data_IF_881121835685
#
_entry.id   IF_881121835685
#
_cell.length_a   1.000
_cell.length_b   1.000
_cell.length_c   1.000
_cell.angle_alpha   90.00
_cell.angle_beta   90.00
_cell.angle_gamma   90.00
#
_symmetry.space_group_name_H-M   'P 1'
#
loop_
_entity.id
_entity.type
_entity.pdbx_description
1 polymer ?
#
# COMPACT_ATOMS: atom_id res chain seq x y z
N UNK A 1 9.94 14.75 -2.70
CA UNK A 1 9.39 13.34 -3.09
C UNK A 1 8.53 12.76 -1.73
N UNK A 2 7.44 12.23 -2.56
CA UNK A 2 6.26 11.40 -1.55
C UNK A 2 7.04 10.05 -0.87
N UNK A 3 7.03 9.90 0.47
CA UNK A 3 8.22 8.58 1.38
C UNK A 3 6.56 7.77 1.77
N UNK A 4 7.27 6.39 2.43
CA UNK A 4 6.42 5.27 2.66
C UNK A 4 6.25 5.95 3.93
N UNK A 5 6.44 6.95 4.46
CA UNK A 5 6.46 7.20 6.07
C UNK A 5 5.32 8.26 5.79
N UNK A 6 5.05 9.03 4.36
CA UNK A 6 4.01 10.17 4.61
C UNK A 6 2.65 9.42 3.94
N UNK A 7 2.85 8.04 3.37
CA UNK A 7 1.86 7.29 2.63
C UNK A 7 0.86 6.44 3.94
N UNK A 8 2.21 6.31 5.33
CA UNK A 8 1.61 5.31 5.93
C UNK A 8 0.30 6.22 7.04
N UNK A 9 0.93 7.42 6.77
CA UNK A 9 0.50 8.64 7.69
C UNK A 9 -0.47 9.13 7.50
N UNK A 10 -0.96 9.11 6.04
CA UNK A 10 -2.21 10.00 5.50
C UNK A 10 -3.59 9.16 5.61
N UNK A 11 -4.73 9.93 6.18
CA UNK A 11 -5.13 10.13 6.27
C UNK A 11 -6.21 9.42 5.77
N UNK A 12 -6.16 9.18 4.46
CA UNK A 12 -7.41 8.83 3.26
C UNK A 12 -6.92 6.98 3.32
N UNK A 13 -5.64 6.76 3.37
CA UNK A 13 -4.73 5.44 3.79
C UNK A 13 -4.93 4.43 4.67
N UNK A 14 -4.95 5.17 5.93
CA UNK A 14 -5.62 5.01 7.08
C UNK A 14 -7.21 4.23 7.12
N UNK A 15 -7.71 5.03 6.75
CA UNK A 15 -9.33 4.95 6.19
C UNK A 15 -9.46 3.91 5.58
N UNK A 16 -9.13 3.52 4.60
CA UNK A 16 -9.23 2.27 3.52
C UNK A 16 -8.92 1.75 3.37
N UNK A 17 -7.62 1.23 4.52
CA UNK A 17 -6.81 0.03 4.95
C UNK A 17 -7.98 -0.59 6.03
N UNK A 18 -8.61 0.22 7.17
CA UNK A 18 -9.48 0.07 8.29
C UNK A 18 -10.72 -0.81 7.94
N UNK A 19 -11.20 -0.35 6.58
CA UNK A 19 -12.06 -0.74 5.78
C UNK A 19 -12.43 -2.10 4.99
N UNK A 20 -10.95 -1.90 4.78
CA UNK A 20 -10.72 -2.93 4.15
C UNK A 20 -10.73 -4.11 4.82
N UNK A 21 -10.08 -4.04 5.84
CA UNK A 21 -9.89 -5.18 6.97
C UNK A 21 -11.85 -5.20 7.61
N UNK A 22 -12.01 -4.55 8.05
CA UNK A 22 -13.13 -4.92 8.28
C UNK A 22 -14.26 -5.81 7.15
N UNK A 23 -14.21 -5.41 5.95
CA UNK A 23 -14.82 -6.13 5.21
C UNK A 23 -14.35 -7.52 4.83
N UNK A 24 -13.00 -7.96 5.12
CA UNK A 24 -12.56 -8.41 4.94
C UNK A 24 -12.18 -9.72 6.28
N UNK A 25 -13.07 -9.16 7.38
CA UNK A 25 -13.10 -10.29 8.54
C UNK A 25 -14.55 -10.51 8.79
N UNK A 26 -15.13 -9.54 7.92
CA UNK A 26 -16.71 -9.93 7.74
C UNK A 26 -16.80 -11.35 6.54
N UNK A 27 -16.16 -11.41 6.06
CA UNK A 27 -16.03 -12.76 4.67
C UNK A 27 -14.93 -13.44 5.58
N UNK A 28 -14.73 -13.83 6.66
CA UNK A 28 -13.81 -14.39 7.80
C UNK A 28 -12.30 -14.79 6.64
N UNK A 29 -11.98 -13.88 6.43
CA UNK A 29 -10.16 -13.65 5.85
C UNK A 29 -10.11 -13.04 7.07
N UNK A 30 -8.73 -13.43 7.30
CA UNK A 30 -7.69 -12.51 8.70
C UNK A 30 -6.40 -12.25 8.02
N UNK A 31 -5.60 -11.46 8.90
CA UNK A 31 -4.53 -10.86 8.48
C UNK A 31 -4.58 -9.79 7.36
N UNK A 32 -5.32 -9.01 7.27
CA UNK A 32 -5.53 -8.14 5.86
C UNK A 32 -5.42 -6.62 6.50
N UNK A 33 -4.59 -6.43 7.89
CA UNK A 33 -4.92 -4.99 8.96
C UNK A 33 -3.37 -4.34 8.45
N UNK A 34 -3.26 -3.66 9.24
CA UNK A 34 -1.69 -2.44 9.04
C UNK A 34 -0.65 -3.36 9.35
N UNK A 35 -0.79 -4.40 10.25
CA UNK A 35 0.31 -5.34 10.59
C UNK A 35 0.51 -6.01 9.58
N UNK A 36 0.27 -6.70 8.36
CA UNK A 36 0.42 -6.95 7.14
C UNK A 36 0.73 -6.73 6.13
N UNK A 37 0.51 -5.66 6.04
CA UNK A 37 0.73 -4.41 5.31
C UNK A 37 2.64 -3.37 5.08
N UNK A 38 2.22 -3.73 6.85
CA UNK A 38 3.56 -3.45 7.21
C UNK A 38 4.59 -4.43 6.95
N UNK A 39 4.17 -5.44 7.30
CA UNK A 39 4.70 -6.43 6.88
C UNK A 39 5.88 -6.28 5.84
N UNK A 40 4.44 -6.18 4.72
CA UNK A 40 4.88 -6.74 3.20
C UNK A 40 5.93 -5.28 3.03
N UNK A 41 6.04 -4.53 3.67
CA UNK A 41 6.64 -3.10 2.69
C UNK A 41 7.63 -3.15 3.69
N UNK A 42 8.20 -3.65 4.90
CA UNK A 42 9.46 -3.85 5.80
C UNK A 42 10.20 -5.08 4.52
N UNK A 43 9.09 -5.89 4.68
CA UNK A 43 9.96 -7.57 4.07
C UNK A 43 10.67 -6.98 2.40
N UNK A 44 9.67 -6.32 1.55
CA UNK A 44 10.19 -5.38 0.45
C UNK A 44 11.32 -4.58 0.47
N UNK A 45 11.39 -3.51 1.49
CA UNK A 45 12.68 -2.79 2.04
C UNK A 45 13.98 -3.85 2.19
N UNK A 46 13.79 -4.35 2.85
CA UNK A 46 14.77 -5.39 3.48
C UNK A 46 15.64 -6.01 2.29
N UNK A 47 14.79 -7.07 1.41
CA UNK A 47 15.05 -7.72 -0.09
C UNK A 47 16.37 -6.72 -0.81
N UNK A 48 15.34 -5.49 -1.21
CA UNK A 48 15.95 -4.41 -1.87
C UNK A 48 17.00 -3.77 -1.64
N UNK A 49 17.05 -3.65 -0.34
CA UNK A 49 18.34 -3.31 0.54
C UNK A 49 19.58 -4.15 0.58
N UNK A 50 19.46 -5.01 0.33
CA UNK A 50 19.92 -6.38 0.25
C UNK A 50 20.66 -6.60 -0.67
N UNK A 51 19.81 -6.92 -1.92
CA UNK A 51 20.41 -6.74 -3.11
C UNK A 51 20.90 -5.48 -3.74
N UNK A 52 21.26 -4.03 -2.78
CA UNK A 52 21.53 -2.67 -3.30
C UNK A 52 21.69 -2.19 -4.10
N UNK A 53 19.76 -1.92 -4.30
CA UNK A 53 18.85 -0.91 -4.80
C UNK A 53 18.98 0.51 -3.95
N UNK A 54 18.79 1.40 -4.79
CA UNK A 54 18.79 2.66 -4.69
C UNK A 54 17.85 2.97 -3.43
N UNK A 55 18.00 4.21 -3.02
CA UNK A 55 16.40 4.29 -2.17
C UNK A 55 15.48 5.41 -2.08
N UNK A 56 15.18 5.49 -3.53
CA UNK A 56 14.29 5.96 -3.87
C UNK A 56 13.26 4.34 -4.91
N UNK A 57 14.21 3.79 -4.83
CA UNK A 57 13.34 2.40 -5.44
C UNK A 57 12.85 1.72 -4.51
N UNK A 58 13.50 1.74 -2.98
CA UNK A 58 13.06 1.29 -1.81
C UNK A 58 12.18 1.47 -1.47
N UNK A 59 12.26 2.76 -1.40
CA UNK A 59 11.05 3.64 -1.11
C UNK A 59 9.72 3.79 -1.91
N UNK A 60 9.21 3.51 -3.54
CA UNK A 60 8.78 3.21 -4.64
C UNK A 60 7.90 1.48 -3.51
N UNK A 61 8.61 0.64 -3.57
CA UNK A 61 8.67 -0.48 -3.06
C UNK A 61 8.14 -0.85 -1.64
N UNK A 62 8.10 -0.11 -0.76
CA UNK A 62 7.80 -0.03 0.12
C UNK A 62 5.83 0.68 0.50
N UNK A 63 5.91 1.73 -0.43
CA UNK A 63 4.99 2.39 -0.93
C UNK A 63 3.96 1.45 -1.61
N UNK A 64 4.39 0.49 -2.46
CA UNK A 64 3.80 -0.22 -3.38
C UNK A 64 3.17 -1.91 -2.61
N UNK A 65 3.99 -2.03 -1.25
CA UNK A 65 3.91 -2.99 -0.45
C UNK A 65 2.66 -2.47 0.36
N UNK A 66 2.96 -1.48 1.37
CA UNK A 66 1.58 -1.01 1.99
C UNK A 66 0.37 -0.84 0.99
N UNK A 67 0.36 -0.49 0.30
CA UNK A 67 -1.24 -0.18 -0.74
C UNK A 67 -1.38 -1.57 -1.28
N UNK A 68 -0.42 -3.02 -1.22
CA UNK A 68 -1.15 -3.71 -2.33
C UNK A 68 -2.34 -3.84 -2.11
N UNK A 69 -3.25 -4.59 -1.14
CA UNK A 69 -4.71 -5.17 -0.87
C UNK A 69 -5.47 -3.83 -0.49
N UNK A 70 -5.49 -2.67 -0.76
CA UNK A 70 -6.23 -1.57 -0.55
C UNK A 70 -7.38 -1.61 -1.26
N UNK A 71 -7.40 -2.11 -2.41
CA UNK A 71 -8.62 -2.69 -3.05
C UNK A 71 -9.88 -3.30 -2.66
N UNK A 72 -9.26 -4.17 -1.80
CA UNK A 72 -10.18 -4.75 -0.86
C UNK A 72 -11.74 -4.02 -0.37
N UNK A 73 -11.33 -2.70 0.17
CA UNK A 73 -12.29 -2.09 0.51
C UNK A 73 -13.53 -1.84 -0.81
N UNK A 74 -13.05 -2.62 -1.69
CA UNK A 74 -14.12 -2.08 -3.32
C UNK A 74 -14.84 -3.58 -2.91
N UNK A 75 -13.53 -4.30 -3.36
CA UNK A 75 -14.07 -5.69 -3.89
C UNK A 75 -13.36 -6.86 -3.31
N UNK A 76 -13.34 -7.75 -3.02
CA UNK A 76 -12.18 -9.27 -2.85
C UNK A 76 -11.73 -9.83 -4.41
N UNK A 77 -12.95 -10.01 -5.28
CA UNK A 77 -12.70 -10.00 -6.48
C UNK A 77 -12.36 -9.15 -7.58
N UNK A 78 -10.97 -9.16 -8.13
CA UNK A 78 -10.35 -8.12 -8.75
C UNK A 78 -9.85 -6.90 -7.97
N UNK A 79 -9.50 -7.29 -6.42
CA UNK A 79 -8.83 -6.23 -5.64
C UNK A 79 -7.47 -5.49 -6.02
N UNK A 80 -6.82 -6.08 -7.12
CA UNK A 80 -5.26 -5.64 -7.55
C UNK A 80 -5.90 -4.83 -8.56
N UNK A 81 -7.21 -4.70 -9.64
CA UNK A 81 -7.23 -4.00 -10.17
C UNK A 81 -7.69 -2.65 -9.81
N UNK A 82 -8.48 -2.63 -8.87
CA UNK A 82 -9.41 -1.81 -7.74
C UNK A 82 -8.50 -1.27 -6.83
N UNK A 83 -7.40 -1.90 -6.68
CA UNK A 83 -5.99 -1.33 -5.54
C UNK A 83 -5.27 -0.25 -6.46
N UNK A 84 -4.80 -0.69 -7.46
CA UNK A 84 -4.22 0.22 -8.34
C UNK A 84 -4.85 1.55 -8.72
N UNK A 85 -6.23 1.48 -8.88
CA UNK A 85 -6.78 2.78 -9.06
C UNK A 85 -7.27 3.49 -8.16
N UNK A 86 -7.33 3.43 -6.78
CA UNK A 86 -7.35 3.81 -5.64
C UNK A 86 -5.80 3.96 -5.33
N UNK A 87 -4.92 3.39 -5.42
CA UNK A 87 -3.00 3.41 -5.48
C UNK A 87 -2.96 4.82 -6.71
N UNK A 88 -3.20 4.86 -7.49
CA UNK A 88 -3.15 5.88 -8.08
C UNK A 88 -3.68 7.45 -7.91
N UNK A 89 -5.42 7.66 -7.41
CA UNK A 89 -5.59 8.45 -7.14
C UNK A 89 -5.11 8.73 -5.48
N UNK A 90 -4.35 8.36 -4.89
CA UNK A 90 -3.98 8.80 -3.48
C UNK A 90 -2.61 9.21 -3.80
N UNK A 91 -1.72 8.86 -4.54
CA UNK A 91 -0.40 8.89 -4.75
C UNK A 91 -0.71 10.53 -5.74
N UNK A 92 -1.49 10.32 -6.95
CA UNK A 92 -1.19 11.67 -7.45
C UNK A 92 -1.86 12.78 -6.80
N UNK A 93 -3.06 12.46 -6.10
CA UNK A 93 -3.11 13.60 -4.50
C UNK A 93 -2.26 14.06 -3.46
N UNK A 94 -1.14 13.01 -3.42
CA UNK A 94 -0.43 13.92 -2.40
C UNK A 94 0.88 13.98 -3.68
N UNK A 95 1.09 14.26 -4.80
CA UNK A 95 1.75 14.97 -5.40
C UNK A 95 2.85 14.01 -5.77
N UNK A 96 2.70 12.93 -6.13
CA UNK A 96 4.03 12.07 -6.03
C UNK A 96 4.24 11.99 -7.89
N UNK A 97 5.38 12.10 -8.21
CA UNK A 97 5.95 12.12 -9.51
C UNK A 97 5.51 11.40 -10.70
N UNK A 98 4.53 11.76 -11.76
CA UNK A 98 3.87 10.41 -12.55
C UNK A 98 4.56 9.42 -13.18
N UNK A 99 5.85 9.32 -13.52
CA UNK A 99 6.97 8.29 -13.15
C UNK A 99 6.73 7.31 -12.66
N UNK A 100 6.74 8.03 -11.39
CA UNK A 100 6.90 7.08 -10.14
C UNK A 100 5.54 5.95 -9.79
N UNK A 101 4.09 7.05 -10.02
CA UNK A 101 3.13 6.31 -9.96
C UNK A 101 2.84 5.06 -10.59
#
# INVERSE_FOLDING_TARGET
>A
MVTAEQVKNDRAVKAYIAKADESLSALGYTEHSFAHVGLVANTAKYILETLGYDAHQIELAQIAGYLHDIGNVVNRVDHSQSGAVMAFRILDNMEMDPEDI
#
